data_IF_525463009727
#
_entry.id   IF_525463009727
#
_cell.length_a   1.000
_cell.length_b   1.000
_cell.length_c   1.000
_cell.angle_alpha   90.00
_cell.angle_beta   90.00
_cell.angle_gamma   90.00
#
_symmetry.space_group_name_H-M   'P 1'
#
loop_
_entity.id
_entity.type
_entity.pdbx_description
1 polymer ?
#
# COMPACT_ATOMS: atom_id res chain seq x y z
N UNK A 1 -4.57 -28.95 24.87
CA UNK A 1 -4.14 -27.73 25.01
C UNK A 1 -4.08 -26.54 24.16
N UNK A 2 -5.03 -25.71 23.57
CA UNK A 2 -4.89 -25.15 22.91
C UNK A 2 -4.22 -24.15 22.62
N UNK A 3 -2.89 -24.13 21.68
CA UNK A 3 -2.35 -23.09 21.31
C UNK A 3 -2.94 -22.12 20.52
N UNK A 4 -2.85 -20.86 21.33
CA UNK A 4 -3.19 -19.59 21.10
C UNK A 4 -2.10 -18.62 19.92
N UNK A 5 -0.92 -19.44 19.70
CA UNK A 5 0.00 -18.57 18.90
C UNK A 5 -0.38 -18.47 17.86
N UNK A 6 0.27 -17.19 17.05
CA UNK A 6 -0.32 -16.77 15.55
C UNK A 6 0.25 -17.93 14.82
N UNK A 7 -0.46 -18.23 13.52
CA UNK A 7 0.60 -19.12 12.73
C UNK A 7 1.46 -18.08 11.89
N UNK A 8 2.15 -18.35 10.71
CA UNK A 8 2.94 -17.32 10.47
C UNK A 8 2.51 -16.98 9.42
N UNK A 9 1.26 -17.57 8.46
CA UNK A 9 0.43 -16.92 7.69
C UNK A 9 -0.29 -15.68 8.36
N UNK A 10 -0.98 -16.16 9.80
CA UNK A 10 -1.24 -14.68 10.12
C UNK A 10 -0.46 -13.57 10.61
N UNK A 11 0.64 -13.58 11.17
CA UNK A 11 1.67 -13.32 11.21
C UNK A 11 2.38 -12.55 9.98
N UNK A 12 1.85 -12.96 8.63
CA UNK A 12 2.74 -11.80 7.63
C UNK A 12 1.19 -11.41 7.26
N UNK A 13 0.02 -11.91 7.58
CA UNK A 13 -1.07 -10.87 6.98
C UNK A 13 -1.29 -10.08 8.05
N UNK A 14 -0.45 -9.76 8.98
CA UNK A 14 -0.61 -8.79 10.13
C UNK A 14 0.85 -7.90 9.58
N UNK A 15 1.88 -8.13 9.08
CA UNK A 15 2.62 -7.40 8.14
C UNK A 15 2.51 -6.65 7.33
N UNK A 16 1.46 -7.53 6.56
CA UNK A 16 0.75 -6.56 5.62
C UNK A 16 0.33 -5.16 5.78
N UNK A 17 -0.56 -5.22 6.72
CA UNK A 17 -1.70 -4.53 7.44
C UNK A 17 -0.72 -3.44 8.17
N UNK A 18 0.45 -3.68 8.80
CA UNK A 18 1.27 -2.60 9.18
C UNK A 18 1.95 -1.75 7.95
N UNK A 19 2.38 -2.58 7.03
CA UNK A 19 3.51 -1.64 5.81
C UNK A 19 2.09 -0.64 5.24
N UNK A 20 1.36 -1.30 4.77
CA UNK A 20 -0.30 -0.29 4.70
C UNK A 20 -0.51 1.26 5.51
N UNK A 21 -0.37 0.68 6.84
CA UNK A 21 -0.82 1.53 7.94
C UNK A 21 0.59 2.63 7.71
N UNK A 22 1.62 2.31 7.73
CA UNK A 22 2.68 2.66 7.92
C UNK A 22 2.66 3.98 6.42
N UNK A 23 2.90 3.22 5.18
CA UNK A 23 2.41 3.94 4.11
C UNK A 23 1.72 5.07 4.12
N UNK A 24 0.00 4.72 4.33
CA UNK A 24 -0.55 5.70 4.23
C UNK A 24 -0.70 6.74 5.53
N UNK A 25 0.33 6.61 6.63
CA UNK A 25 0.23 7.35 7.75
C UNK A 25 1.45 8.22 7.36
N UNK A 26 2.51 8.17 6.74
CA UNK A 26 3.66 8.85 6.40
C UNK A 26 3.20 9.54 5.13
N UNK A 27 2.83 9.42 3.94
CA UNK A 27 2.16 9.80 3.04
C UNK A 27 1.11 10.37 2.33
N UNK A 28 0.21 10.25 3.64
CA UNK A 28 -1.32 10.90 2.99
C UNK A 28 -0.76 12.61 3.88
N UNK A 29 -1.38 13.13 2.76
CA UNK A 29 -1.28 14.51 3.11
C UNK A 29 -0.08 15.44 2.09
N UNK A 30 0.82 14.00 1.50
CA UNK A 30 1.88 14.97 1.02
C UNK A 30 1.79 15.87 -0.32
N UNK A 31 2.23 16.78 -0.43
CA UNK A 31 1.63 17.92 -1.68
C UNK A 31 2.08 16.91 -2.99
N UNK A 32 1.18 17.11 -4.12
CA UNK A 32 1.63 16.40 -5.05
C UNK A 32 0.36 16.42 -5.89
N UNK A 33 1.78 16.65 -7.74
CA UNK A 33 1.15 17.31 -9.02
C UNK A 33 0.80 15.90 -10.02
N UNK A 34 0.37 15.65 -11.21
CA UNK A 34 0.78 14.62 -11.88
C UNK A 34 2.57 15.14 -12.16
N UNK A 35 2.99 16.40 -12.48
CA UNK A 35 3.98 15.96 -12.83
C UNK A 35 5.05 15.41 -11.39
N UNK A 36 4.80 15.44 -10.37
CA UNK A 36 5.64 14.82 -9.21
C UNK A 36 4.99 13.06 -8.55
N UNK A 37 4.00 12.74 -9.39
CA UNK A 37 3.22 12.10 -9.29
C UNK A 37 4.14 10.32 -8.97
N UNK A 38 5.41 10.55 -10.34
CA UNK A 38 6.03 9.24 -10.45
C UNK A 38 7.23 9.24 -9.00
N UNK A 39 7.74 10.38 -9.03
CA UNK A 39 8.80 10.78 -7.88
C UNK A 39 7.71 10.23 -6.78
N UNK A 40 6.80 10.85 -6.12
CA UNK A 40 6.14 10.40 -4.69
C UNK A 40 6.27 8.90 -4.52
N UNK A 41 5.47 8.02 -5.63
CA UNK A 41 4.94 6.98 -6.28
C UNK A 41 6.66 6.31 -5.70
N UNK A 42 7.81 6.49 -6.30
CA UNK A 42 9.01 5.98 -5.97
C UNK A 42 9.18 5.64 -4.85
N UNK A 43 9.45 7.38 -3.80
CA UNK A 43 9.93 7.33 -2.86
C UNK A 43 9.00 6.07 -1.62
N UNK A 44 7.85 6.21 -2.25
CA UNK A 44 6.76 5.33 -1.10
C UNK A 44 6.84 4.17 -0.93
N UNK A 45 7.73 3.49 -2.49
CA UNK A 45 7.83 2.28 -2.68
C UNK A 45 9.06 2.09 -2.18
N UNK A 46 10.45 2.56 -2.10
CA UNK A 46 11.46 2.48 -1.54
C UNK A 46 11.34 2.59 -0.13
N UNK A 47 10.64 3.36 0.80
CA UNK A 47 10.53 3.75 1.72
C UNK A 47 9.78 2.27 2.83
N UNK A 48 8.86 2.32 2.14
CA UNK A 48 8.17 0.69 2.78
C UNK A 48 8.83 -0.40 2.56
N UNK A 49 9.71 -0.88 0.99
CA UNK A 49 10.29 -1.50 1.31
C UNK A 49 11.60 -1.72 1.82
N UNK A 50 12.22 -0.89 2.74
CA UNK A 50 13.00 -0.88 3.59
C UNK A 50 12.85 -2.02 5.26
N UNK A 51 11.56 -1.96 5.46
CA UNK A 51 10.87 -2.31 6.69
C UNK A 51 11.31 -3.76 6.39
N UNK A 52 11.27 -4.40 7.88
CA UNK A 52 11.65 -6.13 7.51
C UNK A 52 10.29 -6.69 7.03
N UNK A 53 10.46 -7.92 6.33
CA UNK A 53 9.54 -8.48 5.64
C UNK A 53 8.68 -8.18 4.35
N UNK A 54 9.20 -7.32 4.10
CA UNK A 54 8.80 -6.25 2.93
C UNK A 54 9.38 -7.19 1.70
N UNK A 55 8.99 -7.83 0.68
CA UNK A 55 9.71 -8.11 -0.33
C UNK A 55 9.34 -7.08 -1.47
N UNK A 56 8.36 -6.75 -1.51
CA UNK A 56 7.90 -5.36 -2.93
C UNK A 56 6.64 -4.63 -2.82
N UNK A 57 7.08 -3.25 -3.11
CA UNK A 57 5.89 -2.18 -3.41
C UNK A 57 5.29 -1.46 -4.71
N UNK A 58 4.23 -1.66 -5.10
CA UNK A 58 4.44 -0.72 -6.25
C UNK A 58 3.29 -0.02 -6.00
N UNK A 59 3.53 1.02 -6.64
CA UNK A 59 2.64 2.36 -5.79
C UNK A 59 2.29 2.67 -7.06
N UNK A 60 0.85 2.92 -7.40
CA UNK A 60 0.17 3.82 -9.07
C UNK A 60 -0.20 5.08 -8.26
N UNK A 61 0.00 6.23 -8.37
CA UNK A 61 -0.71 7.50 -8.28
C UNK A 61 -1.14 8.02 -9.65
N UNK A 62 -2.37 7.80 -9.59
CA UNK A 62 -3.68 8.41 -10.49
C UNK A 62 -3.49 9.52 -11.11
N UNK A 63 -2.56 9.76 -11.87
CA UNK A 63 -2.63 10.90 -12.87
C UNK A 63 -3.55 11.51 -13.39
N UNK A 64 -4.54 11.15 -13.84
CA UNK A 64 -5.99 11.30 -14.53
C UNK A 64 -7.03 12.19 -13.10
N UNK A 65 -6.66 11.52 -11.90
CA UNK A 65 -7.76 11.74 -11.04
C UNK A 65 -7.26 12.90 -10.27
N UNK A 66 -6.09 13.34 -9.82
CA UNK A 66 -4.89 14.20 -9.75
C UNK A 66 -5.34 15.55 -10.35
N UNK A 67 -4.74 15.35 -12.04
CA UNK A 67 -5.52 16.34 -12.69
C UNK A 67 -7.23 17.03 -12.65
N UNK A 68 -8.02 15.95 -12.56
CA UNK A 68 -9.28 16.05 -11.93
C UNK A 68 -9.54 17.23 -10.97
N UNK A 69 -8.74 16.62 -10.24
CA UNK A 69 -9.14 17.02 -8.80
C UNK A 69 -8.24 18.56 -8.28
N UNK A 70 -7.28 19.15 -9.15
CA UNK A 70 -6.18 19.90 -9.50
C UNK A 70 -7.46 20.70 -10.17
N UNK A 71 -8.02 20.11 -11.17
CA UNK A 71 -8.59 21.64 -12.46
C UNK A 71 -9.86 22.28 -11.58
N UNK A 72 -10.80 20.95 -10.41
CA UNK A 72 -12.25 21.70 -10.08
C UNK A 72 -11.71 22.13 -8.97
N UNK A 73 -10.56 22.34 -8.15
CA UNK A 73 -9.95 23.15 -6.95
C UNK A 73 -9.58 24.37 -8.00
N UNK A 74 -9.30 24.91 -8.94
CA UNK A 74 -8.33 26.22 -9.71
C UNK A 74 -7.20 26.25 -8.86
N UNK A 75 -6.28 24.55 -8.35
CA UNK A 75 -5.01 25.02 -7.93
C UNK A 75 -4.07 24.37 -8.36
N UNK A 76 -2.45 24.25 -8.10
CA UNK A 76 -1.70 23.77 -8.87
C UNK A 76 -1.00 22.16 -8.61
N UNK A 77 -1.69 21.88 -7.48
CA UNK A 77 -1.38 20.75 -7.07
C UNK A 77 -2.66 20.47 -5.50
N UNK A 78 -2.62 18.88 -5.31
CA UNK A 78 -3.60 18.73 -4.22
C UNK A 78 -3.12 17.71 -3.33
N UNK A 79 -3.63 17.42 -1.98
CA UNK A 79 -2.99 16.47 -1.18
C UNK A 79 -3.36 15.24 -1.28
N UNK A 80 -2.31 14.07 -0.97
CA UNK A 80 -2.11 12.73 -1.68
C UNK A 80 -3.07 12.33 -0.55
N UNK A 81 -3.77 11.79 -1.34
CA UNK A 81 -4.82 10.44 -0.44
C UNK A 81 -5.41 9.31 -0.82
N UNK A 82 -6.12 8.35 -0.59
CA UNK A 82 -5.94 7.23 -0.85
C UNK A 82 -6.66 7.00 -2.04
N UNK A 83 -7.75 8.19 -3.08
CA UNK A 83 -8.66 8.47 -3.96
C UNK A 83 -7.58 8.19 -5.10
N UNK A 84 -6.59 8.65 -4.85
CA UNK A 84 -5.51 8.96 -5.95
C UNK A 84 -4.36 7.55 -6.37
N UNK A 85 -4.44 6.58 -5.06
CA UNK A 85 -3.61 5.51 -4.60
C UNK A 85 -4.24 4.22 -5.25
N UNK A 86 -3.42 3.47 -6.35
CA UNK A 86 -3.21 2.18 -6.03
C UNK A 86 -2.10 1.33 -5.47
N UNK A 87 -1.88 0.45 -5.10
CA UNK A 87 -1.25 0.04 -4.10
C UNK A 87 -1.05 -1.30 -4.08
N UNK A 88 0.22 -2.41 -4.54
CA UNK A 88 0.17 -3.55 -4.02
C UNK A 88 1.53 -4.02 -3.03
N UNK A 89 1.10 -4.56 -2.09
CA UNK A 89 2.10 -4.61 -1.06
C UNK A 89 2.39 -6.92 -0.86
N UNK A 90 3.82 -7.27 -0.94
CA UNK A 90 4.28 -8.21 -1.32
C UNK A 90 4.69 -8.65 0.60
N UNK A 91 4.20 -9.20 0.94
CA UNK A 91 5.05 -9.70 2.06
C UNK A 91 5.66 -10.91 2.26
N UNK A 92 6.88 -11.20 3.05
CA UNK A 92 7.37 -12.55 2.88
C UNK A 92 7.90 -12.58 4.08
N UNK A 93 6.93 -13.76 4.56
CA UNK A 93 7.53 -14.07 6.80
C UNK A 93 7.44 -15.08 6.67
N UNK A 94 8.54 -15.76 6.98
CA UNK A 94 9.10 -17.31 7.22
C UNK A 94 8.33 -18.16 6.34
N UNK A 95 8.68 -17.94 5.02
CA UNK A 95 8.05 -18.69 3.56
C UNK A 95 6.47 -18.39 3.78
N UNK A 96 5.65 -17.87 4.54
CA UNK A 96 4.78 -17.06 4.40
C UNK A 96 4.52 -15.75 2.62
N UNK A 97 4.11 -16.01 1.41
CA UNK A 97 3.97 -14.75 0.90
C UNK A 97 2.46 -14.17 1.06
N UNK A 98 2.66 -12.86 1.59
CA UNK A 98 1.25 -12.19 1.62
C UNK A 98 1.38 -11.45 0.26
N UNK A 99 0.12 -11.31 -0.74
CA UNK A 99 -0.04 -9.85 -1.47
C UNK A 99 -1.41 -9.26 -0.83
N UNK A 100 -1.38 -8.14 -0.58
CA UNK A 100 -2.37 -7.48 0.01
C UNK A 100 -2.63 -6.14 -1.57
N UNK A 101 -3.49 -5.45 -1.00
CA UNK A 101 -3.52 -4.31 -2.43
C UNK A 101 -4.83 -3.75 -1.78
N UNK A 102 -4.99 -1.96 -2.19
CA UNK A 102 -5.29 -1.11 -1.88
C UNK A 102 -6.14 -0.32 -3.22
N UNK A 103 -6.86 -0.07 -3.35
CA UNK A 103 -7.79 0.73 -4.65
C UNK A 103 -9.07 1.29 -3.92
N UNK A 104 -9.34 1.71 -5.18
CA UNK A 104 -11.37 2.52 -4.83
C UNK A 104 -11.78 1.59 -4.88
N UNK A 105 -13.00 1.31 -4.05
CA UNK A 105 -14.34 0.73 -4.04
C UNK A 105 -15.00 1.35 -3.44
N UNK A 106 -16.19 1.83 -4.27
CA UNK A 106 -17.40 2.41 -4.34
C UNK A 106 -17.27 3.50 -3.27
N UNK A 107 -16.50 4.46 -3.43
CA UNK A 107 -15.66 5.89 -2.99
C UNK A 107 -14.91 5.67 -2.17
N UNK A 108 -14.03 4.38 -1.98
CA UNK A 108 -13.27 4.14 -0.19
C UNK A 108 -12.23 3.37 -0.90
N UNK A 109 -10.88 3.91 -0.34
CA UNK A 109 -9.66 3.19 -0.64
C UNK A 109 -9.50 1.73 0.48
N UNK A 110 -9.88 0.54 -0.53
CA UNK A 110 -10.09 -0.16 0.44
C UNK A 110 -8.70 -0.97 0.20
N UNK A 111 -8.42 -1.66 1.65
CA UNK A 111 -7.17 -2.23 1.81
C UNK A 111 -7.79 -3.69 2.16
N UNK A 112 -7.31 -4.77 1.06
CA UNK A 112 -7.50 -6.13 1.25
C UNK A 112 -6.49 -7.58 1.24
N UNK A 113 -6.60 -8.52 1.59
CA UNK A 113 -5.60 -9.61 1.30
C UNK A 113 -6.12 -9.87 -0.08
N UNK A 114 -4.96 -10.05 -1.21
CA UNK A 114 -5.32 -10.82 -2.42
C UNK A 114 -5.05 -11.91 -2.49
N UNK A 115 -4.07 -12.39 -1.32
CA UNK A 115 -3.65 -14.05 -1.72
C UNK A 115 -2.90 -14.25 -0.64
N UNK A 116 -2.96 -15.19 0.51
CA UNK A 116 -1.98 -15.72 0.99
C UNK A 116 -1.12 -17.07 0.75
N UNK A 117 -0.27 -17.27 0.79
CA UNK A 117 0.37 -18.38 0.25
C UNK A 117 1.77 -19.46 1.28
N UNK A 118 1.40 -20.54 1.95
CA UNK A 118 2.40 -20.55 3.12
C UNK A 118 3.19 -21.82 2.13
N UNK A 119 4.24 -21.38 1.63
CA UNK A 119 5.54 -22.13 0.89
C UNK A 119 6.09 -22.60 2.47
N UNK A 120 6.33 -22.73 3.30
CA UNK A 120 6.91 -23.67 4.55
C UNK A 120 6.02 -24.71 4.68
N UNK A 121 4.95 -25.17 4.30
CA UNK A 121 4.40 -26.38 4.79
C UNK A 121 4.24 -27.08 3.22
N UNK A 122 5.15 -27.10 2.25
CA UNK A 122 5.10 -27.95 1.36
C UNK A 122 6.38 -28.74 1.08
#
# INVERSE_FOLDING_TARGET
>A
MTDTAPTDAEAACFEAGIKFGSLYHQFAGTPVSPDSADSVATAMEEAIENQPHCRAVDVDVREDELAAAIADAGADYTELTGRFLEVEIVIDYEGCEVVARMEMEDGYPLMRLESVEDRSSL
#
